data_IF_682745284359
#
_entry.id   IF_682745284359
#
_cell.length_a   1.000
_cell.length_b   1.000
_cell.length_c   1.000
_cell.angle_alpha   90.00
_cell.angle_beta   90.00
_cell.angle_gamma   90.00
#
_symmetry.space_group_name_H-M   'P 1'
#
loop_
_entity.id
_entity.type
_entity.pdbx_description
1 polymer ?
#
# COMPACT_ATOMS: atom_id res chain seq x y z
N UNK A 1 0.98 -60.77 -9.75
CA UNK A 1 1.12 -59.28 -8.99
C UNK A 1 1.85 -59.43 -8.11
N UNK A 2 2.22 -57.92 -8.68
CA UNK A 2 3.44 -56.92 -8.08
C UNK A 2 3.04 -55.76 -7.04
N UNK A 3 3.33 -56.10 -5.66
CA UNK A 3 3.07 -55.24 -4.99
C UNK A 3 3.70 -53.94 -4.63
N UNK A 4 3.88 -53.43 -5.78
CA UNK A 4 4.42 -51.55 -5.56
C UNK A 4 4.62 -51.51 -4.14
N UNK A 5 5.66 -51.61 -3.69
CA UNK A 5 5.98 -51.33 -2.21
C UNK A 5 6.46 -49.54 -2.28
N UNK A 6 5.31 -48.95 -1.98
CA UNK A 6 5.30 -47.17 -2.22
C UNK A 6 6.80 -47.24 -0.76
N UNK A 7 8.15 -46.60 -0.95
CA UNK A 7 8.86 -46.20 0.07
C UNK A 7 8.05 -45.04 0.96
N UNK A 8 7.66 -45.15 1.68
CA UNK A 8 6.67 -44.22 2.50
C UNK A 8 8.04 -43.21 3.32
N UNK A 9 9.26 -43.85 4.02
CA UNK A 9 10.05 -42.62 4.01
C UNK A 9 10.41 -41.58 2.83
N UNK A 10 10.58 -41.98 1.31
CA UNK A 10 11.01 -41.13 0.57
C UNK A 10 9.96 -39.91 0.01
N UNK A 11 8.52 -40.72 -0.14
CA UNK A 11 7.45 -39.53 -0.03
C UNK A 11 7.31 -38.79 1.01
N UNK A 12 7.68 -39.20 2.55
CA UNK A 12 7.57 -38.34 3.94
C UNK A 12 8.81 -37.34 3.45
N UNK A 13 9.94 -37.33 2.98
CA UNK A 13 11.30 -36.55 2.89
C UNK A 13 11.16 -35.60 1.91
N UNK A 14 10.24 -36.17 0.68
CA UNK A 14 9.89 -35.31 -0.42
C UNK A 14 9.25 -33.87 -0.30
N UNK A 15 7.94 -34.74 0.79
CA UNK A 15 6.97 -33.76 1.18
C UNK A 15 7.48 -32.23 1.88
N UNK A 16 7.82 -33.35 3.01
CA UNK A 16 8.63 -32.19 4.45
C UNK A 16 9.56 -31.38 2.92
N UNK A 17 10.88 -31.67 2.32
CA UNK A 17 10.82 -31.17 1.55
C UNK A 17 10.82 -29.84 1.17
N UNK A 18 9.37 -30.12 0.01
CA UNK A 18 8.66 -29.36 -0.68
C UNK A 18 7.56 -28.44 0.24
N UNK A 19 7.48 -28.95 1.80
CA UNK A 19 6.75 -27.61 2.41
C UNK A 19 8.27 -26.66 2.71
N UNK A 20 9.22 -27.09 3.67
CA UNK A 20 10.33 -26.65 3.61
C UNK A 20 10.22 -25.89 2.81
N UNK A 21 10.93 -25.80 1.63
CA UNK A 21 11.44 -24.81 0.00
C UNK A 21 10.05 -24.21 0.00
N UNK A 22 9.18 -24.29 0.14
CA UNK A 22 7.74 -23.74 0.09
C UNK A 22 7.74 -22.56 1.77
N UNK A 23 8.17 -22.86 2.64
CA UNK A 23 8.35 -21.91 3.70
C UNK A 23 9.77 -20.99 3.93
N UNK A 24 10.78 -21.20 2.81
CA UNK A 24 12.36 -20.32 2.31
C UNK A 24 11.60 -19.75 1.80
N UNK A 25 10.59 -19.68 0.66
CA UNK A 25 10.10 -18.62 -0.01
C UNK A 25 9.24 -18.22 0.39
N UNK A 26 8.37 -17.78 1.33
CA UNK A 26 7.77 -16.89 2.22
C UNK A 26 8.52 -16.52 3.07
N UNK A 27 9.65 -15.65 3.18
CA UNK A 27 10.51 -14.61 3.30
C UNK A 27 10.41 -13.86 1.84
N UNK A 28 8.81 -13.48 1.87
CA UNK A 28 8.89 -12.34 0.33
C UNK A 28 9.66 -11.30 0.81
N UNK A 29 10.25 -10.82 0.24
CA UNK A 29 11.00 -9.44 0.72
C UNK A 29 9.81 -8.44 1.16
N UNK A 30 10.31 -7.56 2.57
CA UNK A 30 9.65 -7.26 3.37
C UNK A 30 9.61 -5.43 2.36
N UNK A 31 10.81 -5.24 1.78
CA UNK A 31 10.61 -4.30 0.62
C UNK A 31 11.07 -4.79 -0.79
N UNK A 32 10.53 -4.41 -1.89
CA UNK A 32 10.56 -4.81 -3.47
C UNK A 32 12.18 -3.42 -3.71
N UNK A 33 13.11 -4.02 -3.68
CA UNK A 33 14.34 -3.52 -4.43
C UNK A 33 14.37 -2.50 -5.34
N UNK A 34 13.51 -2.45 -6.22
CA UNK A 34 13.85 -1.91 -7.37
C UNK A 34 13.41 -0.12 -7.20
N UNK A 35 12.72 -0.02 -5.76
CA UNK A 35 12.34 1.11 -5.13
C UNK A 35 13.23 1.68 -4.30
N UNK A 36 13.37 3.06 -4.11
CA UNK A 36 13.79 3.74 -2.34
C UNK A 36 12.68 3.79 -1.91
N UNK A 37 13.83 3.12 -0.24
CA UNK A 37 13.15 3.36 0.47
C UNK A 37 13.78 3.43 2.21
N UNK A 38 13.40 5.02 2.81
CA UNK A 38 13.75 5.06 3.76
C UNK A 38 13.56 4.69 5.38
N UNK A 39 14.22 4.67 6.18
CA UNK A 39 13.32 4.64 7.57
C UNK A 39 12.41 6.16 7.55
N UNK A 40 11.39 5.71 8.62
CA UNK A 40 10.39 6.85 8.35
C UNK A 40 10.95 7.83 9.34
N UNK A 41 11.85 7.96 10.49
CA UNK A 41 12.64 9.11 10.64
C UNK A 41 13.43 10.31 9.46
N UNK A 42 14.12 9.57 8.74
CA UNK A 42 14.45 10.28 7.69
C UNK A 42 13.52 10.59 6.88
N UNK A 43 12.33 10.55 6.71
CA UNK A 43 11.12 10.87 5.85
C UNK A 43 10.55 11.76 6.67
N UNK A 44 10.92 11.74 7.89
CA UNK A 44 10.08 12.96 8.82
C UNK A 44 11.55 14.29 8.64
N UNK A 45 12.48 13.58 8.60
CA UNK A 45 13.85 15.20 8.58
C UNK A 45 13.62 15.61 6.98
N UNK A 46 13.12 14.81 5.95
CA UNK A 46 13.08 15.28 4.66
C UNK A 46 12.17 15.74 4.20
N UNK A 47 10.87 15.87 5.04
CA UNK A 47 9.17 16.37 5.24
C UNK A 47 9.55 17.28 4.16
N UNK A 48 9.96 18.22 3.84
CA UNK A 48 9.97 19.37 3.12
C UNK A 48 9.62 18.85 1.57
N UNK A 49 10.62 17.84 1.01
CA UNK A 49 10.72 17.30 0.14
C UNK A 49 9.22 16.83 -0.47
N UNK A 50 8.68 16.24 0.87
CA UNK A 50 6.99 15.84 0.14
C UNK A 50 6.43 17.05 -0.40
N UNK A 51 5.22 16.37 -1.15
CA UNK A 51 4.37 17.36 -2.04
C UNK A 51 3.18 17.27 -1.72
N UNK A 52 2.21 17.71 -1.50
CA UNK A 52 0.79 17.11 -1.75
C UNK A 52 0.32 16.66 -3.06
N UNK A 53 -0.50 15.13 -2.46
CA UNK A 53 -0.97 14.11 -3.38
C UNK A 53 0.27 12.58 -3.14
N UNK A 54 1.50 12.92 -2.67
CA UNK A 54 2.65 12.00 -2.51
C UNK A 54 1.67 10.83 -1.67
N UNK A 55 1.70 9.48 -2.19
CA UNK A 55 1.35 8.22 -1.84
C UNK A 55 2.74 7.92 -0.94
N UNK A 56 2.31 7.10 0.68
CA UNK A 56 3.28 6.72 1.30
C UNK A 56 2.89 5.24 1.66
N UNK A 57 3.77 4.38 1.24
CA UNK A 57 4.16 3.38 1.28
C UNK A 57 4.56 2.60 2.23
N UNK A 58 4.28 2.17 3.15
CA UNK A 58 4.88 1.28 4.48
C UNK A 58 5.32 0.15 3.94
N UNK A 59 6.57 -0.74 4.14
CA UNK A 59 7.14 -1.87 3.99
C UNK A 59 6.02 -3.02 4.56
N UNK A 60 6.29 -4.09 4.48
CA UNK A 60 5.24 -5.41 4.90
C UNK A 60 5.89 -5.59 6.46
N UNK A 61 5.60 -6.57 6.90
CA UNK A 61 6.18 -6.88 8.24
C UNK A 61 5.35 -8.19 8.31
N UNK A 62 6.10 -9.25 9.24
CA UNK A 62 5.66 -10.39 9.19
C UNK A 62 4.00 -11.08 10.71
N UNK A 63 3.80 -9.93 11.37
CA UNK A 63 2.65 -9.52 11.69
C UNK A 63 1.51 -9.72 10.81
N UNK A 64 0.55 -10.68 10.51
CA UNK A 64 -0.32 -10.87 10.22
C UNK A 64 -1.47 -9.86 9.67
N UNK A 65 -1.61 -8.58 10.11
CA UNK A 65 -2.70 -7.44 9.91
C UNK A 65 -1.72 -6.44 8.74
N UNK A 66 0.07 -6.86 9.02
CA UNK A 66 0.94 -6.10 8.38
C UNK A 66 1.78 -6.40 7.26
N UNK A 67 1.38 -7.58 7.28
CA UNK A 67 1.36 -8.69 6.04
C UNK A 67 1.37 -7.83 4.46
N UNK A 68 0.64 -6.93 4.63
CA UNK A 68 0.62 -6.37 3.36
C UNK A 68 0.79 -5.01 2.91
N UNK A 69 1.83 -4.86 3.89
CA UNK A 69 2.10 -3.33 3.80
C UNK A 69 0.70 -2.10 4.52
N UNK A 70 1.51 -1.00 3.98
CA UNK A 70 0.35 0.21 4.45
C UNK A 70 0.50 1.44 3.33
N UNK A 71 -0.32 1.90 3.50
CA UNK A 71 -0.40 2.93 2.33
C UNK A 71 -1.37 4.23 2.81
N UNK A 72 -1.02 5.63 2.52
CA UNK A 72 -1.59 6.91 2.77
C UNK A 72 -1.44 7.64 1.68
N UNK A 73 -2.22 8.84 2.17
CA UNK A 73 -1.53 9.85 1.16
C UNK A 73 -1.11 11.48 1.84
N UNK A 74 -0.63 11.99 1.26
CA UNK A 74 -0.12 13.23 1.90
C UNK A 74 -1.51 14.25 1.41
N UNK A 75 -1.99 15.24 2.41
CA UNK A 75 -3.06 16.47 2.45
C UNK A 75 -2.61 17.38 1.73
N UNK A 76 -3.17 18.71 1.81
CA UNK A 76 -2.70 19.98 1.54
C UNK A 76 -2.35 20.67 2.48
N UNK A 77 -2.64 19.96 3.64
CA UNK A 77 -2.14 20.67 4.73
C UNK A 77 -0.80 20.14 5.41
N UNK A 78 -0.16 19.39 4.46
CA UNK A 78 0.93 18.16 4.66
C UNK A 78 1.38 16.92 5.97
N UNK A 79 -0.42 17.04 6.16
CA UNK A 79 -0.43 15.65 6.84
C UNK A 79 -0.15 14.69 6.20
N UNK A 80 -0.53 13.14 6.97
CA UNK A 80 -0.55 11.73 6.50
C UNK A 80 -2.37 11.68 6.87
N UNK A 81 -2.78 11.26 5.71
CA UNK A 81 -4.37 10.94 5.93
C UNK A 81 -4.58 9.62 5.25
N UNK A 82 -5.20 8.93 6.40
CA UNK A 82 -5.59 7.16 6.20
C UNK A 82 -6.32 6.29 6.64
N UNK A 83 -6.50 5.38 6.93
CA UNK A 83 -7.44 4.48 7.43
C UNK A 83 -6.88 3.04 7.85
N UNK A 84 -5.85 3.74 8.89
CA UNK A 84 -4.61 2.71 9.84
C UNK A 84 -5.25 1.35 10.55
N UNK A 85 -6.39 1.65 11.17
CA UNK A 85 -7.21 0.00 11.85
C UNK A 85 -8.13 0.08 12.23
N UNK A 86 -8.86 -0.76 11.79
CA UNK A 86 -10.05 -1.86 12.67
C UNK A 86 -11.06 -0.45 13.93
N UNK A 87 -10.34 -0.02 14.65
CA UNK A 87 -10.59 0.82 15.42
C UNK A 87 -10.68 2.50 15.07
N UNK A 88 -10.22 2.80 13.63
CA UNK A 88 -9.65 3.97 13.47
C UNK A 88 -9.97 4.01 11.62
N UNK A 89 -10.91 4.70 12.11
CA UNK A 89 -11.60 4.72 10.41
C UNK A 89 -10.81 6.34 9.81
N UNK A 90 -11.23 6.85 9.37
CA UNK A 90 -10.71 7.83 8.39
C UNK A 90 -9.37 8.67 9.89
N UNK A 91 -8.18 9.10 9.13
CA UNK A 91 -7.66 9.60 10.56
C UNK A 91 -6.41 10.41 9.84
N UNK A 92 -6.03 11.69 9.89
CA UNK A 92 -5.45 12.54 9.45
C UNK A 92 -4.48 12.94 10.80
N UNK A 93 -3.17 12.92 10.33
CA UNK A 93 -1.90 13.45 11.29
C UNK A 93 -0.66 14.18 10.98
N UNK A 94 -0.23 14.93 11.83
CA UNK A 94 1.11 15.23 11.12
C UNK A 94 1.85 14.23 10.93
N UNK A 95 3.28 14.38 9.99
CA UNK A 95 4.27 13.70 9.32
C UNK A 95 5.16 12.68 10.58
N UNK A 96 5.33 13.72 11.93
CA UNK A 96 5.81 12.90 12.82
C UNK A 96 4.79 12.09 13.67
N UNK A 97 3.66 11.99 13.07
CA UNK A 97 2.96 10.78 14.03
C UNK A 97 3.64 9.42 13.84
N UNK A 98 4.33 9.02 12.85
CA UNK A 98 4.99 8.15 12.39
C UNK A 98 6.24 7.97 13.14
N UNK A 99 6.68 8.54 13.98
CA UNK A 99 8.18 8.92 14.60
C UNK A 99 8.43 7.63 14.79
N UNK A 100 7.17 6.53 15.70
CA UNK A 100 7.76 5.42 16.42
C UNK A 100 8.04 3.98 15.49
N UNK A 101 7.24 4.42 13.97
CA UNK A 101 7.09 3.30 12.82
C UNK A 101 8.52 2.93 12.48
N UNK A 102 8.29 1.36 12.84
CA UNK A 102 9.99 0.82 12.73
C UNK A 102 9.95 0.41 10.99
N UNK A 103 8.95 0.58 10.33
CA UNK A 103 8.89 -0.43 8.73
C UNK A 103 9.66 0.91 8.55
N UNK A 104 9.91 0.55 6.98
CA UNK A 104 10.87 1.56 5.95
C UNK A 104 9.48 2.12 5.02
N UNK A 105 9.91 3.31 4.87
CA UNK A 105 8.63 4.17 4.02
C UNK A 105 9.15 4.06 2.34
N UNK A 106 8.34 4.17 1.39
CA UNK A 106 8.99 4.40 -0.08
C UNK A 106 7.79 5.64 -0.48
N UNK A 107 8.05 6.79 -1.13
CA UNK A 107 6.83 7.41 -1.19
C UNK A 107 7.13 7.70 -3.11
N UNK A 108 5.72 7.61 -3.58
CA UNK A 108 5.90 7.67 -4.61
C UNK A 108 4.37 9.01 -5.46
N UNK A 109 4.70 9.36 -6.39
CA UNK A 109 3.94 10.63 -6.98
C UNK A 109 3.22 10.42 -8.31
N UNK A 110 2.13 10.66 -8.09
CA UNK A 110 1.37 10.56 -9.88
C UNK A 110 2.00 11.12 -10.62
N UNK A 111 2.36 10.81 -11.91
CA UNK A 111 2.43 11.36 -12.92
C UNK A 111 1.91 12.00 -13.86
N UNK A 112 2.52 13.88 -13.72
CA UNK A 112 2.17 14.99 -14.64
C UNK A 112 0.84 15.08 -13.59
N UNK A 113 1.23 15.42 -12.06
CA UNK A 113 0.26 15.81 -11.49
C UNK A 113 -0.06 17.53 -11.50
N UNK A 114 -1.44 18.15 -11.82
CA UNK A 114 -1.21 19.28 -11.79
C UNK A 114 -2.56 20.02 -10.67
N UNK A 115 -2.83 21.08 -10.43
CA UNK A 115 -3.65 21.54 -9.78
C UNK A 115 -5.11 21.04 -9.89
N UNK A 116 -5.49 21.09 -11.14
CA UNK A 116 -6.92 20.04 -11.21
C UNK A 116 -7.40 19.02 -10.33
N UNK A 117 -6.20 18.03 -11.07
CA UNK A 117 -5.58 16.58 -10.09
C UNK A 117 -6.18 16.98 -8.40
N UNK A 118 -5.32 18.05 -7.92
CA UNK A 118 -5.04 18.06 -6.42
C UNK A 118 -6.49 18.51 -6.16
N UNK A 119 -6.64 19.63 -6.89
CA UNK A 119 -8.10 19.97 -6.07
C UNK A 119 -9.12 18.95 -6.03
N UNK A 120 -9.13 18.33 -7.11
CA UNK A 120 -10.01 17.13 -6.95
C UNK A 120 -10.34 15.74 -6.41
N UNK A 121 -8.76 15.07 -6.17
CA UNK A 121 -8.61 14.53 -5.24
C UNK A 121 -8.52 15.09 -3.65
N UNK A 122 -8.57 16.13 -3.42
CA UNK A 122 -8.68 16.85 -1.91
C UNK A 122 -10.24 16.82 -1.54
N UNK A 123 -10.90 17.23 -2.88
CA UNK A 123 -12.54 16.78 -2.79
C UNK A 123 -13.19 15.55 -2.17
N UNK A 124 -12.31 14.41 -3.19
CA UNK A 124 -12.40 12.76 -2.88
C UNK A 124 -12.29 12.37 -1.86
N UNK A 125 -11.19 13.10 -1.42
CA UNK A 125 -10.24 12.50 0.70
C UNK A 125 -11.62 13.08 1.12
N UNK A 126 -12.08 14.61 1.29
CA UNK A 126 -12.79 14.64 1.93
C UNK A 126 -14.30 14.30 2.56
N UNK A 127 -15.12 13.55 1.16
CA UNK A 127 -16.20 12.55 1.46
C UNK A 127 -15.72 11.06 1.62
N UNK A 128 -14.54 11.04 2.05
CA UNK A 128 -14.23 9.68 3.48
C UNK A 128 -14.27 10.26 4.59
N UNK A 129 -13.68 11.46 5.26
CA UNK A 129 -13.60 11.69 6.80
C UNK A 129 -15.05 11.02 7.75
N UNK A 130 -15.66 10.69 7.25
CA UNK A 130 -17.10 9.95 8.22
C UNK A 130 -16.90 8.68 7.69
N UNK A 131 -16.12 7.95 6.90
CA UNK A 131 -16.07 6.66 6.85
C UNK A 131 -15.51 5.93 7.89
N UNK A 132 -15.90 4.80 8.34
CA UNK A 132 -15.00 3.66 8.94
C UNK A 132 -14.18 2.76 8.44
N UNK A 133 -13.33 2.09 9.14
CA UNK A 133 -12.61 1.02 8.62
C UNK A 133 -13.73 -0.07 8.25
N UNK A 134 -12.98 -0.57 7.30
CA UNK A 134 -13.25 -2.16 7.27
C UNK A 134 -13.03 -3.06 5.66
N UNK A 135 -12.47 -3.99 6.03
CA UNK A 135 -12.03 -5.12 5.18
C UNK A 135 -13.02 -5.40 3.75
N UNK A 136 -13.51 -5.41 2.39
CA UNK A 136 -14.32 -5.78 1.52
C UNK A 136 -13.15 -6.51 0.32
N UNK A 137 -14.23 -7.55 -0.40
CA UNK A 137 -13.36 -8.04 -1.33
C UNK A 137 -14.43 -7.32 -2.99
N UNK A 138 -14.74 -6.23 -2.62
CA UNK A 138 -15.33 -5.53 -3.75
C UNK A 138 -14.09 -4.09 -3.34
N UNK A 139 -13.39 -4.18 -4.91
CA UNK A 139 -12.53 -2.65 -4.27
C UNK A 139 -13.13 -1.33 -4.95
N UNK A 140 -14.62 -1.24 -5.16
CA UNK A 140 -15.30 -0.42 -5.89
C UNK A 140 -16.55 0.13 -4.47
N UNK A 141 -16.32 -0.97 -3.24
CA UNK A 141 -17.23 -0.89 -1.93
C UNK A 141 -16.87 0.28 -1.41
N UNK A 142 -17.56 1.58 -1.06
CA UNK A 142 -17.31 2.37 -0.41
C UNK A 142 -17.61 3.31 0.93
N UNK A 143 -18.81 1.88 1.92
CA UNK A 143 -19.13 2.23 2.80
C UNK A 143 -18.16 1.80 3.95
N UNK A 144 -17.45 1.44 3.73
CA UNK A 144 -16.55 1.34 4.84
C UNK A 144 -14.89 1.15 3.81
N UNK A 145 -13.80 1.95 4.43
CA UNK A 145 -12.41 1.47 3.23
C UNK A 145 -11.38 1.15 4.72
N UNK A 146 -10.35 0.03 4.12
CA UNK A 146 -9.46 -0.61 4.21
C UNK A 146 -8.07 0.90 3.35
N UNK A 147 -6.71 0.62 3.93
CA UNK A 147 -6.07 2.27 3.60
C UNK A 147 -5.64 1.73 2.32
N UNK A 148 -5.31 1.02 1.50
CA UNK A 148 -5.58 0.93 -0.14
C UNK A 148 -6.46 1.04 -0.85
N UNK A 149 -7.75 0.87 -0.37
CA UNK A 149 -8.77 1.05 -0.56
C UNK A 149 -9.26 2.13 -0.97
N UNK A 150 -8.99 2.79 0.28
CA UNK A 150 -9.00 4.61 0.20
C UNK A 150 -8.35 5.19 -0.63
N UNK A 151 -6.81 5.05 -0.84
CA UNK A 151 -6.08 5.80 -2.01
C UNK A 151 -6.94 5.09 -3.44
N UNK A 152 -6.76 3.96 -3.65
CA UNK A 152 -7.43 3.88 -5.19
C UNK A 152 -8.45 4.40 -5.04
N UNK A 153 -9.53 4.47 -4.57
CA UNK A 153 -10.59 5.28 -4.76
C UNK A 153 -10.41 6.42 -4.70
N UNK A 154 -9.87 7.37 -3.63
CA UNK A 154 -9.93 8.78 -4.23
C UNK A 154 -8.80 9.24 -5.16
N UNK A 155 -7.77 8.45 -5.97
CA UNK A 155 -7.20 8.81 -7.18
C UNK A 155 -8.06 8.70 -8.53
N UNK A 156 -8.75 7.09 -7.98
CA UNK A 156 -10.10 6.86 -9.61
C UNK A 156 -10.69 8.14 -9.68
N UNK A 157 -11.68 7.99 -8.57
CA UNK A 157 -12.67 9.18 -8.59
C UNK A 157 -12.05 10.61 -9.36
N UNK A 158 -11.07 11.27 -8.55
CA UNK A 158 -10.31 12.49 -8.92
C UNK A 158 -9.98 12.47 -10.23
N UNK A 159 -9.38 11.14 -11.06
CA UNK A 159 -9.14 11.23 -12.34
C UNK A 159 -10.39 11.37 -13.03
N UNK A 160 -11.29 10.29 -12.87
CA UNK A 160 -12.92 10.56 -13.41
C UNK A 160 -13.07 12.24 -13.35
N UNK A 161 -13.20 12.82 -12.28
CA UNK A 161 -13.55 14.21 -12.49
C UNK A 161 -12.89 15.36 -13.01
N UNK A 162 -11.57 15.17 -13.32
CA UNK A 162 -10.74 15.88 -14.58
C UNK A 162 -10.41 15.18 -15.71
N UNK A 163 -11.19 14.16 -16.19
CA UNK A 163 -10.98 13.60 -17.46
C UNK A 163 -9.77 12.91 -17.77
N UNK A 164 -9.40 12.03 -16.76
CA UNK A 164 -8.19 11.56 -16.64
C UNK A 164 -8.50 9.96 -16.18
N UNK A 165 -8.04 9.32 -16.99
CA UNK A 165 -7.66 7.59 -16.76
C UNK A 165 -6.75 7.22 -15.33
N UNK A 166 -6.98 7.17 -14.23
CA UNK A 166 -6.03 6.93 -13.50
C UNK A 166 -6.70 5.95 -12.12
N UNK A 167 -6.46 4.59 -12.82
CA UNK A 167 -6.34 3.25 -12.01
C UNK A 167 -5.01 2.64 -11.46
N UNK A 168 -5.17 3.15 -10.09
CA UNK A 168 -3.85 2.30 -9.60
C UNK A 168 -3.79 1.01 -8.93
N UNK A 169 -4.67 0.25 -9.86
CA UNK A 169 -4.19 -1.05 -9.69
C UNK A 169 -4.08 -1.93 -10.60
N UNK A 170 -2.69 -1.95 -10.36
CA UNK A 170 -1.83 -3.06 -11.09
C UNK A 170 -1.83 -4.39 -11.41
N UNK A 171 -2.73 -4.68 -10.73
CA UNK A 171 -3.03 -6.26 -11.34
C UNK A 171 -4.29 -6.25 -11.61
N UNK A 172 -5.19 -5.30 -11.48
CA UNK A 172 -6.67 -5.48 -12.21
C UNK A 172 -7.59 -6.78 -10.94
N UNK A 173 -7.13 -6.90 -9.98
CA UNK A 173 -7.82 -7.79 -8.80
C UNK A 173 -9.43 -7.67 -8.24
N UNK A 174 -9.62 -8.09 -7.65
CA UNK A 174 -10.67 -7.87 -6.57
C UNK A 174 -10.84 -7.28 -5.72
N UNK A 175 -9.50 -6.87 -4.83
CA UNK A 175 -9.11 -5.88 -3.71
C UNK A 175 -7.70 -5.45 -4.36
N UNK A 176 -7.43 -4.80 -3.99
CA UNK A 176 -6.33 -3.44 -4.24
C UNK A 176 -5.15 -3.67 -3.11
N UNK A 177 -4.63 -4.02 -2.82
CA UNK A 177 -3.73 -3.78 -1.94
C UNK A 177 -2.38 -2.63 -1.99
N UNK A 178 -1.48 -2.46 -0.98
CA UNK A 178 -0.51 -1.37 -1.11
C UNK A 178 0.79 -1.72 -1.87
N UNK A 179 0.94 -2.86 -2.18
CA UNK A 179 2.10 -3.48 -3.00
C UNK A 179 1.28 -3.12 -4.50
N UNK A 180 0.17 -3.18 -4.97
CA UNK A 180 -0.49 -3.10 -6.40
C UNK A 180 -0.52 -1.63 -6.44
N UNK A 181 -0.89 -0.75 -5.99
CA UNK A 181 -0.41 0.58 -5.81
C UNK A 181 0.60 0.97 -6.26
N UNK A 182 1.63 0.69 -5.07
CA UNK A 182 3.20 0.87 -5.32
C UNK A 182 3.44 0.50 -6.94
N UNK A 183 3.25 -0.69 -7.05
CA UNK A 183 3.58 -1.17 -8.79
C UNK A 183 3.09 -0.49 -10.16
N UNK A 184 2.46 0.51 -9.80
CA UNK A 184 1.18 1.01 -10.77
C UNK A 184 2.53 2.11 -11.70
N UNK A 185 2.24 1.88 -12.83
CA UNK A 185 2.82 2.54 -14.07
C UNK A 185 2.95 4.23 -13.75
N UNK A 186 1.47 4.80 -13.08
CA UNK A 186 1.61 5.91 -13.46
C UNK A 186 1.47 7.09 -12.05
N UNK A 187 2.59 5.84 -11.24
CA UNK A 187 3.50 6.32 -9.90
C UNK A 187 5.12 6.59 -10.70
N UNK A 188 5.25 7.38 -10.35
CA UNK A 188 6.72 7.68 -10.10
C UNK A 188 7.51 7.00 -8.72
N UNK A 189 8.19 6.80 -8.21
CA UNK A 189 9.02 6.81 -6.84
C UNK A 189 9.97 7.78 -6.75
N UNK A 190 9.53 8.86 -5.96
CA UNK A 190 10.52 9.91 -5.35
C UNK A 190 11.58 9.66 -4.73
N UNK A 191 12.62 10.04 -5.09
CA UNK A 191 14.07 10.17 -4.44
C UNK A 191 13.94 11.32 -3.65
N UNK A 192 13.86 11.26 -2.40
CA UNK A 192 14.28 11.77 -1.35
C UNK A 192 15.64 12.50 -1.29
N UNK A 193 16.59 11.95 -1.76
CA UNK A 193 18.14 12.75 -1.50
C UNK A 193 18.22 13.63 -2.63
N UNK A 194 17.54 13.89 -3.98
CA UNK A 194 17.37 14.99 -4.85
C UNK A 194 16.63 15.56 -4.43
#
# INVERSE_FOLDING_TARGET
MKCIFFNIETIVKKTVFLFIAISTTLFCQITDPSYKWYPVTELIEKANKLKTGDILVLSKQHTILQSQGHVAVINENMKIVEFPSFSIGYAESPIFAWYDEKRKVSVFRLKNIDDNFKNALFKEIDKTTTKTYGLTFNKNFDKRLYCSQFVYLVFKRAGIDVGRDVDLDSNGGKVVLPFDIMRSPLLENVDLDE
#
